data_IF_047827515774
#
_entry.id   IF_047827515774
#
_cell.length_a   1.000
_cell.length_b   1.000
_cell.length_c   1.000
_cell.angle_alpha   90.00
_cell.angle_beta   90.00
_cell.angle_gamma   90.00
#
_symmetry.space_group_name_H-M   'P 1'
#
loop_
_entity.id
_entity.type
_entity.pdbx_description
1 polymer ?
#
# COMPACT_ATOMS: atom_id res chain seq x y z
N UNK A 1 10.40 12.95 -25.40
CA UNK A 1 9.05 12.46 -24.22
C UNK A 1 9.34 10.95 -23.61
N UNK A 2 9.77 11.42 -22.49
CA UNK A 2 10.20 10.34 -21.73
C UNK A 2 9.25 9.51 -21.43
N UNK A 3 8.81 8.43 -22.36
CA UNK A 3 8.29 7.23 -21.74
C UNK A 3 8.46 6.29 -20.39
N UNK A 4 7.97 6.52 -19.75
CA UNK A 4 7.79 5.85 -18.04
C UNK A 4 6.49 5.56 -18.02
N UNK A 5 5.79 4.90 -18.73
CA UNK A 5 4.09 4.21 -18.40
C UNK A 5 4.12 2.48 -18.78
N UNK A 6 5.80 1.93 -17.77
CA UNK A 6 5.15 0.37 -18.19
C UNK A 6 5.84 0.01 -17.17
N UNK A 7 5.47 -0.29 -15.84
CA UNK A 7 5.83 -1.05 -14.97
C UNK A 7 4.49 -1.13 -14.07
N UNK A 8 3.42 0.02 -13.79
CA UNK A 8 3.03 -0.07 -12.75
C UNK A 8 1.79 -0.88 -13.57
N UNK A 9 1.52 -0.31 -14.57
CA UNK A 9 -0.07 -0.41 -15.59
C UNK A 9 -0.40 -2.48 -15.92
N UNK A 10 0.52 -2.69 -15.24
CA UNK A 10 0.57 -4.29 -15.90
C UNK A 10 1.30 -4.92 -14.59
N UNK A 11 1.46 -4.32 -13.43
CA UNK A 11 1.39 -5.06 -11.98
C UNK A 11 0.38 -5.17 -11.30
N UNK A 12 0.69 -6.68 -10.63
CA UNK A 12 -0.91 -7.47 -9.89
C UNK A 12 -1.54 -5.46 -8.99
N UNK A 13 -2.75 -6.21 -8.42
CA UNK A 13 -3.47 -5.19 -8.09
C UNK A 13 -2.83 -4.57 -6.79
N UNK A 14 -2.27 -5.89 -5.69
CA UNK A 14 -1.56 -6.11 -4.29
C UNK A 14 -0.17 -4.97 -4.98
N UNK A 15 0.27 -4.99 -5.96
CA UNK A 15 1.50 -4.25 -6.04
C UNK A 15 1.20 -2.75 -6.87
N UNK A 16 0.44 -2.67 -7.49
CA UNK A 16 0.04 -1.19 -7.49
C UNK A 16 -0.93 -0.03 -6.23
N UNK A 17 -1.59 -0.86 -4.92
CA UNK A 17 -2.15 -0.84 -3.95
C UNK A 17 -0.71 -0.51 -2.97
N UNK A 18 0.43 -1.18 -2.63
CA UNK A 18 1.04 -0.75 -2.05
C UNK A 18 1.53 0.19 -2.50
N UNK A 19 2.06 0.58 -3.78
CA UNK A 19 2.83 1.80 -3.84
C UNK A 19 2.22 3.10 -3.98
N UNK A 20 0.69 3.19 -4.27
CA UNK A 20 -0.25 3.97 -3.87
C UNK A 20 0.08 4.46 -2.21
N UNK A 21 -0.29 3.42 -1.60
CA UNK A 21 0.17 3.80 0.07
C UNK A 21 1.50 4.31 0.19
N UNK A 22 2.88 3.75 -0.12
CA UNK A 22 3.92 4.22 0.09
C UNK A 22 3.69 5.70 -0.02
N UNK A 23 2.96 6.12 -1.54
CA UNK A 23 3.04 7.73 -1.81
C UNK A 23 2.13 8.40 -1.33
N UNK A 24 1.13 7.68 -0.37
CA UNK A 24 0.58 8.64 0.59
C UNK A 24 0.96 8.32 2.03
N UNK A 25 1.56 7.58 2.53
CA UNK A 25 2.43 7.89 3.58
C UNK A 25 3.53 8.78 3.52
N UNK A 26 4.45 8.67 2.52
CA UNK A 26 5.14 9.57 2.25
C UNK A 26 4.92 10.95 2.01
N UNK A 27 4.24 11.53 1.30
CA UNK A 27 3.47 12.80 0.71
C UNK A 27 2.54 13.14 2.04
N UNK A 28 2.20 12.30 3.12
CA UNK A 28 2.04 12.85 4.42
C UNK A 28 3.38 13.17 5.58
N UNK A 29 4.29 12.98 4.88
CA UNK A 29 5.43 12.50 6.36
C UNK A 29 5.14 11.56 7.24
N UNK A 30 4.53 10.75 6.98
CA UNK A 30 4.14 9.79 8.23
C UNK A 30 6.24 9.07 8.79
N UNK A 31 6.30 8.73 9.69
CA UNK A 31 7.21 8.33 9.93
C UNK A 31 7.31 6.44 9.68
N UNK A 32 8.09 6.12 9.28
CA UNK A 32 7.93 4.78 8.98
C UNK A 32 7.79 3.89 9.77
N UNK A 33 8.15 4.06 11.27
CA UNK A 33 7.74 3.69 12.12
C UNK A 33 6.36 3.04 13.05
N UNK A 34 6.21 4.63 12.47
CA UNK A 34 4.33 4.82 12.75
C UNK A 34 3.92 3.90 11.88
N UNK A 35 3.76 3.79 10.61
CA UNK A 35 3.52 3.43 9.18
C UNK A 35 3.14 1.57 9.65
N UNK A 36 4.36 1.48 9.67
CA UNK A 36 4.54 0.23 9.78
C UNK A 36 3.80 -0.40 11.28
N UNK A 37 3.25 0.05 12.24
CA UNK A 37 1.98 0.01 13.60
C UNK A 37 0.89 -0.04 12.71
N UNK A 38 0.80 1.09 12.10
CA UNK A 38 -0.62 1.23 11.53
C UNK A 38 -1.03 0.00 10.19
N UNK A 39 -0.60 -0.51 9.45
CA UNK A 39 -0.20 -1.14 8.80
C UNK A 39 -0.62 -2.80 9.50
N UNK A 40 -0.02 -3.50 10.58
CA UNK A 40 -0.63 -4.13 11.26
C UNK A 40 -1.79 -4.42 11.52
N UNK A 41 -1.94 -3.05 11.81
CA UNK A 41 -3.78 -2.86 12.94
C UNK A 41 -4.62 -3.14 11.32
N UNK A 42 -4.05 -2.57 10.19
CA UNK A 42 -4.96 -2.32 9.38
C UNK A 42 -5.09 -3.98 8.52
N UNK A 43 -3.89 -4.79 8.60
CA UNK A 43 -3.71 -5.97 8.15
C UNK A 43 -4.26 -7.21 9.36
N UNK A 44 -4.48 -6.40 10.15
CA UNK A 44 -5.19 -7.72 11.41
C UNK A 44 -6.66 -7.49 11.37
N UNK A 45 -7.07 -6.32 10.52
CA UNK A 45 -8.62 -6.43 10.46
C UNK A 45 -8.79 -6.41 9.40
N UNK A 46 -8.46 -6.28 8.17
CA UNK A 46 -8.67 -7.36 6.81
C UNK A 46 -8.49 -8.81 6.83
N UNK A 47 -7.61 -9.47 7.84
CA UNK A 47 -7.61 -10.54 8.18
C UNK A 47 -9.13 -10.92 8.91
N UNK A 48 -9.22 -10.50 9.94
CA UNK A 48 -10.28 -10.83 10.20
C UNK A 48 -11.63 -10.77 9.78
N UNK A 49 -11.92 -9.75 8.76
CA UNK A 49 -12.78 -9.42 7.24
C UNK A 49 -12.57 -10.85 6.43
N UNK A 50 -11.74 -11.15 6.13
CA UNK A 50 -11.69 -12.62 5.38
C UNK A 50 -11.61 -13.64 6.09
N UNK A 51 -11.64 -13.60 7.50
CA UNK A 51 -11.98 -14.97 8.10
C UNK A 51 -13.26 -15.18 8.58
N UNK A 52 -14.07 -14.13 8.97
CA UNK A 52 -15.24 -14.10 8.60
C UNK A 52 -16.06 -13.64 7.83
N UNK A 53 -16.08 -14.38 6.54
CA UNK A 53 -16.92 -14.24 5.30
C UNK A 53 -16.72 -16.14 4.72
#
# INVERSE_FOLDING_TARGET
>A
MMSSESGLDNAPEEIKLAVDLIFLLESNEVDPKVALKALEIVKSDLLRKVENS
#
